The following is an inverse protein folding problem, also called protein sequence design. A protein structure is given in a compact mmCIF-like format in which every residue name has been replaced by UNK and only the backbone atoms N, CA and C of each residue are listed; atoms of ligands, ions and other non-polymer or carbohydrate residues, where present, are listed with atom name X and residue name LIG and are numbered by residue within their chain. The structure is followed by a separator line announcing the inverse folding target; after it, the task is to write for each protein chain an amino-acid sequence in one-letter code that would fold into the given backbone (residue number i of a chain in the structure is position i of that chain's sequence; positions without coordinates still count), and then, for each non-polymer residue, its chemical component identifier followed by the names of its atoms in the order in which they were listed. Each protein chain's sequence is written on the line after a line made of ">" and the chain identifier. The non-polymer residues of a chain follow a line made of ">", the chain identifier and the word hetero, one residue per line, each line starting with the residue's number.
data_IF_136417186766
#
_entry.id   IF_136417186766
#
_cell.length_a   1.000
_cell.length_b   1.000
_cell.length_c   1.000
_cell.angle_alpha   90.00
_cell.angle_beta   90.00
_cell.angle_gamma   90.00
#
_symmetry.space_group_name_H-M   'P 1'
#
loop_
_entity.id
_entity.type
_entity.pdbx_description
1 polymer ?
#
# COMPACT_ATOMS: atom_id res chain seq x y z
N UNK A 1 21.24 52.02 71.18
CA UNK A 1 22.01 51.59 69.87
C UNK A 1 20.88 50.55 69.16
N UNK A 2 20.14 51.30 67.94
CA UNK A 2 18.88 51.26 67.35
C UNK A 2 19.59 50.07 65.88
N UNK A 3 19.34 48.43 66.67
CA UNK A 3 19.18 47.50 65.52
C UNK A 3 17.78 47.88 64.49
N UNK A 4 18.45 48.43 63.28
CA UNK A 4 17.17 48.07 61.85
C UNK A 4 17.53 46.68 61.70
N UNK A 5 16.13 45.48 62.01
CA UNK A 5 16.09 44.98 61.07
C UNK A 5 15.67 44.89 59.57
N UNK A 6 16.75 44.68 58.69
CA UNK A 6 16.11 44.53 56.84
C UNK A 6 15.53 43.25 56.68
N UNK A 7 13.95 43.24 56.29
CA UNK A 7 13.12 42.03 55.63
C UNK A 7 13.72 42.22 54.44
N UNK A 8 14.34 41.05 53.96
CA UNK A 8 15.08 40.77 52.50
C UNK A 8 13.18 39.71 52.23
N UNK A 9 12.89 40.36 51.28
CA UNK A 9 11.64 39.48 50.82
C UNK A 9 12.11 38.75 49.56
N UNK A 10 11.96 37.86 49.37
CA UNK A 10 12.34 36.89 48.30
C UNK A 10 11.09 36.78 47.35
N UNK A 11 10.86 37.08 46.37
CA UNK A 11 10.29 37.07 45.33
C UNK A 11 10.60 35.66 44.99
N UNK A 12 10.00 34.91 44.78
CA UNK A 12 9.47 33.11 44.13
C UNK A 12 9.12 33.36 42.60
N UNK A 13 9.88 33.30 41.51
CA UNK A 13 9.20 33.28 40.33
C UNK A 13 9.09 32.23 40.11
N UNK A 14 7.53 31.43 40.14
CA UNK A 14 6.90 30.55 39.73
C UNK A 14 6.89 30.34 38.25
N UNK A 15 8.19 29.83 37.78
CA UNK A 15 8.06 29.72 36.33
C UNK A 15 6.78 28.88 36.13
N UNK A 16 5.65 28.92 35.77
CA UNK A 16 4.28 28.51 35.46
C UNK A 16 5.32 27.92 33.92
N UNK A 17 5.95 26.80 33.74
CA UNK A 17 5.68 25.86 32.72
C UNK A 17 4.72 25.45 31.85
N UNK A 18 3.81 26.12 30.39
CA UNK A 18 2.56 25.28 30.01
C UNK A 18 3.08 23.62 30.15
N UNK A 19 2.26 23.26 30.45
CA UNK A 19 1.89 21.36 30.52
C UNK A 19 1.30 21.37 29.45
N UNK A 20 1.80 21.06 28.28
CA UNK A 20 1.52 21.36 26.48
C UNK A 20 0.87 20.08 26.66
N UNK A 21 -0.34 20.05 27.19
CA UNK A 21 -2.16 19.33 27.22
C UNK A 21 -1.57 17.87 25.80
N UNK A 22 -1.80 16.79 26.57
CA UNK A 22 -1.30 16.03 25.61
C UNK A 22 -3.08 15.57 24.78
N UNK A 23 -2.79 15.89 23.51
CA UNK A 23 -3.92 16.07 23.09
C UNK A 23 -4.80 14.62 22.59
N UNK A 24 -5.58 13.70 22.57
CA UNK A 24 -6.61 12.91 22.34
C UNK A 24 -7.26 12.72 20.89
N UNK A 25 -6.64 11.99 20.15
CA UNK A 25 -7.24 11.89 18.67
C UNK A 25 -7.97 11.05 18.65
N UNK A 26 -9.42 10.99 18.18
CA UNK A 26 -10.09 9.60 18.40
C UNK A 26 -10.56 9.42 17.12
N UNK A 27 -10.14 8.05 16.66
CA UNK A 27 -10.18 7.71 15.27
C UNK A 27 -11.26 6.48 14.50
N UNK A 28 -11.94 6.19 14.01
CA UNK A 28 -12.69 6.02 13.96
C UNK A 28 -12.79 4.26 12.61
N UNK A 29 -12.76 3.17 12.29
CA UNK A 29 -12.38 2.81 11.14
C UNK A 29 -14.47 2.21 10.77
N UNK A 30 -15.52 3.43 11.55
CA UNK A 30 -16.73 2.75 10.72
C UNK A 30 -17.40 1.64 11.17
N UNK A 31 -18.36 1.23 11.29
CA UNK A 31 -18.91 0.32 11.95
C UNK A 31 -19.04 -1.07 11.28
N UNK A 32 -18.10 -1.87 11.85
CA UNK A 32 -18.04 -3.59 11.07
C UNK A 32 -16.27 -2.76 10.57
N UNK A 33 -15.59 -2.03 10.59
CA UNK A 33 -14.54 -1.82 10.54
C UNK A 33 -14.42 -1.81 8.73
N UNK A 34 -15.49 -1.24 7.85
CA UNK A 34 -15.42 -0.92 6.44
C UNK A 34 -14.92 -0.56 5.91
N UNK A 35 -14.36 0.57 6.66
CA UNK A 35 -12.99 1.86 6.29
C UNK A 35 -11.82 1.94 7.19
N UNK A 36 -10.92 2.35 6.44
CA UNK A 36 -9.67 2.72 6.60
C UNK A 36 -9.91 4.29 6.96
N UNK A 37 -8.73 4.51 8.14
CA UNK A 37 -8.92 6.17 8.44
C UNK A 37 -7.19 6.40 8.64
N UNK A 38 -6.66 7.43 8.03
CA UNK A 38 -5.74 8.00 7.75
C UNK A 38 -5.63 9.41 8.55
N UNK A 39 -4.46 9.38 9.63
CA UNK A 39 -4.71 10.58 10.80
C UNK A 39 -3.51 11.39 10.17
N UNK A 40 -3.68 12.76 10.22
CA UNK A 40 -2.47 13.44 10.00
C UNK A 40 -2.88 14.74 11.62
N UNK A 41 -2.04 13.60 12.49
CA UNK A 41 -1.58 14.16 13.85
C UNK A 41 -0.95 15.55 13.85
N UNK A 42 -0.18 16.27 13.14
CA UNK A 42 0.00 17.60 12.89
C UNK A 42 -1.70 18.47 12.75
N UNK A 43 -2.19 18.02 12.05
CA UNK A 43 -3.44 19.36 11.84
C UNK A 43 -4.16 18.59 11.96
N UNK A 44 -4.72 17.69 13.29
CA UNK A 44 -5.85 17.48 13.58
C UNK A 44 -6.75 16.58 12.87
N UNK A 45 -6.56 16.55 11.48
CA UNK A 45 -7.66 15.79 10.48
C UNK A 45 -7.55 14.46 10.46
N UNK A 46 -8.75 14.19 10.13
CA UNK A 46 -8.57 12.15 9.42
C UNK A 46 -9.92 12.26 8.12
N UNK A 47 -9.19 11.39 7.81
CA UNK A 47 -9.78 11.16 6.54
C UNK A 47 -9.91 9.62 6.07
N UNK A 48 -11.35 8.86 6.07
CA UNK A 48 -11.86 8.30 6.27
C UNK A 48 -12.03 7.70 4.73
N UNK A 49 -11.72 6.60 4.07
CA UNK A 49 -12.01 5.86 2.63
C UNK A 49 -12.48 4.36 3.23
N UNK A 50 -13.84 4.09 2.01
CA UNK A 50 -14.20 2.48 2.00
C UNK A 50 -12.86 1.53 1.95
N UNK A 51 -12.98 0.29 2.37
CA UNK A 51 -11.86 -0.83 2.60
C UNK A 51 -12.12 -1.62 0.95
N UNK A 52 -13.36 -1.32 0.17
CA UNK A 52 -13.90 -1.77 -1.25
C UNK A 52 -13.36 -0.32 -2.64
N UNK A 53 -12.81 0.81 -1.84
CA UNK A 53 -12.49 1.64 -2.47
C UNK A 53 -11.14 1.78 -3.89
N UNK A 54 -10.39 0.29 -3.20
CA UNK A 54 -9.43 0.23 -3.79
C UNK A 54 -9.24 -1.75 -4.20
N UNK A 55 -8.30 -2.17 -4.89
CA UNK A 55 -7.67 -3.32 -4.77
C UNK A 55 -5.93 -3.16 -5.15
N UNK A 56 -5.84 -3.07 -5.89
CA UNK A 56 -4.16 -2.71 -5.94
C UNK A 56 -3.65 -1.30 -5.68
N UNK A 57 -2.06 -1.30 -5.26
CA UNK A 57 -1.55 0.44 -5.41
C UNK A 57 -0.04 0.48 -5.49
N UNK A 58 0.21 1.34 -5.83
CA UNK A 58 1.36 1.11 -6.34
C UNK A 58 2.51 2.24 -5.98
N UNK A 59 3.11 1.71 -5.46
CA UNK A 59 4.91 2.82 -4.81
C UNK A 59 4.65 3.83 -5.71
N UNK A 60 4.39 5.34 -5.53
CA UNK A 60 4.87 6.81 -6.20
C UNK A 60 6.28 7.59 -5.53
N UNK A 61 6.71 6.75 -4.57
CA UNK A 61 7.71 7.54 -3.61
C UNK A 61 9.12 7.15 -4.19
N UNK A 62 9.81 8.50 -5.14
CA UNK A 62 11.05 8.23 -5.30
C UNK A 62 11.26 6.72 -6.06
N UNK A 63 12.44 5.97 -6.39
CA UNK A 63 12.44 5.09 -7.37
C UNK A 63 12.02 3.65 -6.33
N UNK A 64 11.09 3.87 -5.26
CA UNK A 64 10.39 2.70 -4.77
C UNK A 64 9.50 1.60 -6.00
N UNK A 65 9.73 0.63 -5.83
CA UNK A 65 8.55 0.55 -7.24
C UNK A 65 7.64 -0.67 -6.01
N UNK A 66 7.09 -0.94 -5.74
CA UNK A 66 6.36 -1.91 -4.32
C UNK A 66 4.83 -1.68 -4.83
N UNK A 67 4.40 -2.59 -5.38
CA UNK A 67 2.79 -2.99 -5.58
C UNK A 67 2.39 -3.96 -4.29
N UNK A 68 1.36 -3.42 -3.90
CA UNK A 68 0.46 -4.42 -3.14
C UNK A 68 -1.14 -4.17 -3.03
N UNK A 69 -1.49 -5.52 -2.39
CA UNK A 69 -2.98 -5.27 -2.64
C UNK A 69 -4.12 -5.13 -1.54
N UNK A 70 -5.24 -5.04 -1.71
CA UNK A 70 -6.01 -4.66 -0.33
C UNK A 70 -6.39 -5.32 0.34
N UNK A 71 -5.53 -6.02 1.52
CA UNK A 71 -6.02 -7.05 2.47
C UNK A 71 -7.03 -6.98 3.24
N UNK A 72 -7.01 -5.56 3.73
CA UNK A 72 -8.01 -4.84 4.75
C UNK A 72 -9.34 -5.57 4.85
N UNK A 73 -9.78 -6.21 3.37
CA UNK A 73 -11.66 -6.65 3.32
C UNK A 73 -11.24 -7.70 3.82
N UNK A 74 -10.46 -8.46 4.22
CA UNK A 74 -10.30 -10.11 4.41
C UNK A 74 -11.65 -10.46 5.38
N UNK A 75 -11.29 -9.62 6.68
CA UNK A 75 -12.23 -10.18 7.87
C UNK A 75 -13.06 -8.95 8.92
N UNK A 76 -14.33 -8.83 9.15
CA UNK A 76 -14.38 -7.93 9.99
C UNK A 76 -15.01 -8.54 10.97
N UNK A 77 -14.69 -8.29 12.39
CA UNK A 77 -15.41 -8.42 13.88
C UNK A 77 -15.73 -10.21 13.59
N UNK A 78 -14.89 -11.28 12.77
CA UNK A 78 -14.40 -12.46 12.65
C UNK A 78 -15.74 -12.86 12.25
N UNK A 79 -16.15 -11.97 11.11
CA UNK A 79 -17.14 -12.47 9.75
C UNK A 79 -16.20 -12.03 8.62
N UNK A 80 -16.40 -13.31 7.75
CA UNK A 80 -15.75 -13.31 6.48
C UNK A 80 -16.44 -11.86 5.80
N UNK A 81 -15.11 -11.76 4.91
CA UNK A 81 -15.77 -10.47 4.08
C UNK A 81 -15.26 -11.31 2.81
N UNK A 82 -16.06 -10.62 1.60
CA UNK A 82 -15.40 -10.56 0.33
C UNK A 82 -13.85 -10.04 0.35
N UNK A 83 -12.98 -10.85 -0.10
CA UNK A 83 -11.17 -10.71 -0.30
C UNK A 83 -10.84 -10.46 -1.71
N UNK A 84 -9.96 -9.92 -1.55
CA UNK A 84 -9.17 -10.03 -2.73
C UNK A 84 -8.10 -10.71 -1.83
N UNK A 85 -7.74 -11.46 -3.60
CA UNK A 85 -6.27 -12.74 -3.31
C UNK A 85 -5.65 -12.66 -4.58
N UNK A 86 -3.87 -12.36 -4.14
CA UNK A 86 -3.16 -12.86 -5.40
C UNK A 86 -2.53 -13.59 -5.22
N UNK A 87 -2.02 -14.02 -6.36
CA UNK A 87 -1.32 -15.45 -6.60
C UNK A 87 -0.46 -15.13 -7.43
N UNK A 88 0.97 -15.95 -7.66
CA UNK A 88 2.20 -16.08 -8.72
C UNK A 88 1.17 -17.01 -9.80
N UNK A 89 1.24 -16.59 -10.96
CA UNK A 89 0.09 -17.63 -12.06
C UNK A 89 1.75 -18.82 -12.67
N UNK A 90 2.91 -18.79 -12.08
CA UNK A 90 3.63 -19.83 -12.41
C UNK A 90 4.03 -20.18 -14.10
N UNK A 91 3.63 -18.80 -14.60
CA UNK A 91 3.84 -18.57 -15.68
C UNK A 91 4.62 -17.48 -16.47
N UNK A 92 4.74 -16.26 -17.14
CA UNK A 92 5.16 -15.29 -17.73
C UNK A 92 4.60 -14.89 -18.83
N UNK A 93 4.16 -15.70 -19.56
CA UNK A 93 3.00 -16.05 -20.76
C UNK A 93 1.73 -15.18 -20.50
N UNK A 94 1.48 -13.99 -20.76
CA UNK A 94 -0.07 -13.84 -20.27
C UNK A 94 -1.07 -14.28 -21.64
N UNK A 95 -0.62 -15.34 -22.72
CA UNK A 95 -1.33 -15.73 -23.38
C UNK A 95 -2.31 -17.14 -22.77
N UNK A 96 -1.12 -17.67 -21.86
CA UNK A 96 -1.66 -18.83 -21.06
C UNK A 96 -2.99 -18.51 -20.52
N UNK A 97 -3.48 -19.64 -19.89
CA UNK A 97 -4.84 -19.73 -19.29
C UNK A 97 -4.44 -20.02 -17.49
N UNK A 98 -3.99 -19.70 -16.71
CA UNK A 98 -3.78 -19.75 -15.89
C UNK A 98 -5.01 -20.55 -15.24
N UNK A 99 -4.91 -21.89 -14.41
CA UNK A 99 -5.76 -22.85 -13.61
C UNK A 99 -6.35 -22.40 -12.37
N UNK A 100 -6.95 -22.04 -11.49
CA UNK A 100 -7.03 -21.17 -10.67
C UNK A 100 -7.34 -22.23 -9.59
N UNK A 101 -7.58 -23.83 -9.71
CA UNK A 101 -7.43 -24.91 -8.89
C UNK A 101 -6.03 -25.04 -8.23
N UNK A 102 -4.88 -24.79 -8.77
CA UNK A 102 -3.96 -24.87 -8.52
C UNK A 102 -3.30 -23.86 -7.65
N UNK A 103 -3.55 -22.46 -8.05
CA UNK A 103 -2.78 -21.58 -7.47
C UNK A 103 -2.65 -21.01 -5.90
N UNK A 104 -3.45 -22.19 -5.08
CA UNK A 104 -3.76 -22.37 -3.80
C UNK A 104 -2.32 -21.95 -3.19
N UNK A 105 -1.51 -23.05 -3.61
CA UNK A 105 0.08 -23.01 -2.89
C UNK A 105 1.06 -21.73 -3.62
N UNK A 106 0.22 -20.99 -4.37
CA UNK A 106 1.28 -19.97 -4.56
C UNK A 106 0.32 -18.63 -4.28
N UNK A 107 -0.18 -18.90 -3.12
CA UNK A 107 -0.90 -17.50 -2.34
C UNK A 107 -0.17 -16.28 -2.05
N UNK A 108 0.24 -14.58 -2.39
CA UNK A 108 1.12 -14.01 -2.17
C UNK A 108 0.44 -13.02 -1.27
N UNK A 109 1.21 -12.31 -0.30
CA UNK A 109 0.64 -11.72 0.78
C UNK A 109 1.52 -10.01 0.69
N UNK A 110 1.01 -9.19 1.27
CA UNK A 110 1.59 -8.19 1.66
C UNK A 110 2.57 -8.04 2.35
N UNK A 111 4.36 -7.42 2.55
CA UNK A 111 5.12 -7.78 3.23
C UNK A 111 4.74 -6.96 4.68
N UNK A 112 4.66 -8.06 5.99
CA UNK A 112 4.60 -7.68 7.57
C UNK A 112 6.16 -6.78 7.54
N UNK A 113 6.96 -6.68 7.15
CA UNK A 113 8.48 -6.48 7.83
C UNK A 113 8.89 -5.12 6.99
N UNK A 114 8.02 -4.81 5.87
CA UNK A 114 8.92 -3.33 5.14
C UNK A 114 7.28 -2.90 4.22
N UNK A 115 7.22 -1.53 4.31
CA UNK A 115 6.50 -0.87 3.59
C UNK A 115 7.18 -0.59 2.13
N UNK A 116 8.21 -1.07 1.68
CA UNK A 116 8.85 -1.07 0.54
C UNK A 116 8.42 -1.81 -1.06
N UNK A 117 8.07 -3.52 0.31
CA UNK A 117 7.67 -4.61 -1.23
C UNK A 117 6.07 -5.12 -0.32
N UNK A 118 5.43 -5.01 -1.79
CA UNK A 118 3.95 -5.58 -1.51
C UNK A 118 4.04 -7.21 -1.96
N UNK A 119 2.77 -7.45 -2.06
CA UNK A 119 2.70 -9.14 -3.05
C UNK A 119 3.06 -9.18 -3.93
N UNK A 120 3.13 -8.40 -5.02
CA UNK A 120 3.60 -8.77 -6.13
C UNK A 120 5.41 -8.69 -6.13
N UNK A 121 5.77 -8.34 -5.61
CA UNK A 121 7.32 -8.28 -5.12
C UNK A 121 7.79 -9.74 -3.82
N UNK A 122 6.64 -10.46 -3.60
CA UNK A 122 7.36 -11.47 -2.79
C UNK A 122 8.22 -12.43 -3.59
N UNK A 123 7.87 -12.88 -4.84
CA UNK A 123 8.77 -13.93 -5.23
C UNK A 123 10.24 -13.54 -5.85
N UNK A 124 10.28 -11.92 -5.51
CA UNK A 124 11.98 -11.63 -5.89
C UNK A 124 13.09 -12.07 -4.68
N UNK A 125 14.07 -12.40 -5.81
CA UNK A 125 15.49 -12.97 -4.92
C UNK A 125 16.16 -12.10 -4.92
N UNK A 126 15.74 -12.05 -3.14
CA UNK A 126 16.43 -11.17 -1.91
C UNK A 126 17.89 -11.19 -2.37
N UNK A 127 18.60 -11.96 -2.89
CA UNK A 127 20.65 -11.96 -3.35
C UNK A 127 20.65 -10.81 -4.22
N UNK A 128 19.28 -10.38 -5.14
CA UNK A 128 19.55 -9.58 -6.51
C UNK A 128 18.87 -8.38 -6.59
N UNK A 129 19.80 -7.01 -6.29
CA UNK A 129 19.49 -6.10 -5.82
C UNK A 129 18.14 -5.62 -6.84
N UNK A 130 18.64 -5.68 -8.05
CA UNK A 130 17.81 -5.34 -8.92
C UNK A 130 16.52 -6.10 -9.45
N UNK A 131 16.18 -7.53 -8.64
CA UNK A 131 15.22 -8.05 -8.68
C UNK A 131 14.18 -7.49 -7.86
N UNK A 132 12.48 -6.98 -8.30
CA UNK A 132 11.68 -6.10 -7.76
C UNK A 132 10.23 -7.59 -7.74
N UNK A 133 10.82 -8.52 -8.21
CA UNK A 133 9.73 -9.89 -8.39
C UNK A 133 9.01 -9.96 -9.38
N UNK A 134 8.22 -8.64 -9.24
CA UNK A 134 7.14 -8.25 -10.77
C UNK A 134 7.99 -7.73 -11.89
N UNK A 135 9.61 -7.94 -12.01
CA UNK A 135 10.27 -6.98 -12.81
C UNK A 135 11.46 -7.14 -12.86
N UNK A 136 12.45 -7.05 -13.60
CA UNK A 136 13.89 -6.79 -13.16
C UNK A 136 14.76 -5.33 -14.00
N UNK A 137 15.33 -4.37 -13.15
CA UNK A 137 15.75 -3.25 -13.28
C UNK A 137 16.83 -3.67 -14.49
N UNK A 138 17.03 -3.00 -15.53
CA UNK A 138 17.78 -2.61 -16.77
C UNK A 138 18.67 -1.60 -16.18
N UNK A 139 19.75 -1.86 -15.61
CA UNK A 139 20.82 -0.39 -15.27
C UNK A 139 21.42 0.31 -16.62
N UNK A 140 21.02 -0.71 -18.40
CA UNK A 140 21.54 -0.19 -19.35
C UNK A 140 20.43 1.02 -19.88
N UNK A 141 19.20 0.73 -19.64
CA UNK A 141 17.98 1.69 -19.81
C UNK A 141 17.25 2.05 -18.49
N UNK A 142 17.97 2.13 -17.69
CA UNK A 142 16.88 2.54 -16.47
C UNK A 142 15.45 2.34 -16.34
N UNK A 143 15.07 1.02 -16.64
CA UNK A 143 14.15 0.91 -16.78
C UNK A 143 13.57 0.03 -15.84
N UNK A 144 12.28 -0.66 -14.88
CA UNK A 144 12.00 -1.99 -14.91
C UNK A 144 11.25 -2.74 -15.81
N UNK A 145 11.57 -4.45 -16.36
CA UNK A 145 10.88 -5.02 -17.22
C UNK A 145 9.90 -5.94 -16.71
N UNK A 146 8.81 -6.00 -16.63
CA UNK A 146 8.00 -6.90 -16.00
C UNK A 146 8.14 -8.77 -16.57
N UNK A 147 7.88 -9.62 -15.61
CA UNK A 147 8.50 -10.50 -16.38
C UNK A 147 6.96 -11.46 -15.54
N UNK A 148 6.74 -11.07 -14.48
CA UNK A 148 5.53 -12.06 -13.40
C UNK A 148 4.43 -11.95 -13.88
N UNK A 149 4.02 -13.05 -14.28
CA UNK A 149 2.37 -12.95 -14.70
C UNK A 149 1.56 -13.58 -13.34
N UNK A 150 0.29 -12.83 -13.11
CA UNK A 150 -0.18 -13.00 -11.37
C UNK A 150 -2.11 -13.34 -12.11
N UNK A 151 -2.49 -13.76 -10.50
CA UNK A 151 -3.95 -13.91 -11.19
C UNK A 151 -4.41 -13.45 -9.61
N UNK A 152 -5.44 -12.72 -9.64
CA UNK A 152 -6.01 -11.98 -8.93
C UNK A 152 -8.03 -12.45 -8.78
N UNK A 153 -7.95 -13.05 -7.70
CA UNK A 153 -9.59 -13.59 -7.10
C UNK A 153 -10.05 -11.92 -6.96
N UNK A 154 -11.02 -11.44 -7.64
CA UNK A 154 -11.46 -10.23 -6.67
C UNK A 154 -13.11 -10.52 -5.99
N UNK A 155 -13.27 -9.71 -5.10
CA UNK A 155 -13.89 -9.62 -4.02
C UNK A 155 -15.64 -10.26 -4.52
N UNK A 156 -16.12 -10.50 -5.89
CA UNK A 156 -17.22 -10.74 -6.77
C UNK A 156 -16.57 -12.15 -7.30
N UNK A 157 -15.48 -12.86 -6.69
CA UNK A 157 -15.55 -14.59 -6.95
C UNK A 157 -14.66 -14.27 -8.52
N UNK A 158 -14.76 -13.37 -9.20
CA UNK A 158 -14.23 -13.44 -10.64
C UNK A 158 -12.52 -13.70 -10.60
N UNK A 159 -11.76 -14.06 -11.43
CA UNK A 159 -10.29 -14.12 -11.45
C UNK A 159 -10.07 -13.20 -13.07
N UNK A 160 -8.93 -12.90 -12.93
CA UNK A 160 -8.18 -11.86 -13.50
C UNK A 160 -6.95 -12.29 -13.88
N UNK A 161 -6.16 -12.40 -15.14
CA UNK A 161 -4.90 -12.34 -14.72
C UNK A 161 -3.95 -10.91 -15.14
N UNK A 162 -3.08 -10.64 -14.40
CA UNK A 162 -2.69 -9.17 -13.96
C UNK A 162 -1.29 -9.22 -14.36
N UNK A 163 -0.81 -8.30 -15.15
CA UNK A 163 0.82 -8.17 -15.33
C UNK A 163 1.29 -7.18 -15.66
N UNK A 164 2.30 -6.23 -14.58
CA UNK A 164 3.17 -5.55 -14.74
C UNK A 164 4.13 -5.13 -16.05
N UNK A 165 3.93 -4.48 -16.95
CA UNK A 165 4.50 -4.72 -18.15
C UNK A 165 6.14 -3.89 -17.70
N UNK A 166 5.78 -2.98 -17.28
CA UNK A 166 7.39 -1.63 -16.88
C UNK A 166 6.97 -1.06 -16.26
N UNK A 167 7.58 -0.23 -16.16
CA UNK A 167 8.49 0.97 -14.87
C UNK A 167 9.23 1.63 -16.10
N UNK A 168 8.56 3.27 -16.29
CA UNK A 168 9.45 3.27 -17.63
C UNK A 168 9.74 4.89 -16.86
N UNK A 169 10.47 5.94 -16.49
CA UNK A 169 10.13 7.28 -16.69
C UNK A 169 9.57 7.73 -15.66
N UNK A 170 9.16 6.66 -14.74
CA UNK A 170 8.46 6.51 -13.46
C UNK A 170 6.64 6.26 -13.95
N UNK A 171 6.54 6.14 -15.07
CA UNK A 171 5.07 6.07 -15.77
C UNK A 171 5.35 3.54 -15.68
N UNK A 172 4.50 3.93 -14.45
CA UNK A 172 3.95 2.17 -14.71
C UNK A 172 2.74 1.73 -15.97
N UNK A 173 3.03 0.78 -16.69
CA UNK A 173 2.00 0.22 -17.32
C UNK A 173 1.53 -1.13 -17.09
N UNK A 174 0.62 -1.36 -16.89
CA UNK A 174 0.01 -2.48 -16.79
C UNK A 174 -1.05 -3.18 -17.39
N UNK A 175 -1.35 -4.35 -17.15
CA UNK A 175 -2.50 -5.21 -18.40
C UNK A 175 -3.39 -6.02 -17.24
N UNK A 176 -4.10 -6.27 -17.73
CA UNK A 176 -5.30 -7.01 -16.95
C UNK A 176 -6.62 -7.63 -18.28
N UNK A 177 -7.01 -9.01 -18.00
CA UNK A 177 -7.78 -9.82 -18.49
C UNK A 177 -8.14 -10.79 -17.98
N UNK A 178 -9.43 -11.17 -18.27
CA UNK A 178 -9.93 -12.26 -17.88
C UNK A 178 -9.26 -13.67 -18.40
N UNK A 179 -8.84 -14.47 -17.28
CA UNK A 179 -8.42 -16.12 -17.67
C UNK A 179 -8.36 -16.27 -19.23
N UNK A 180 -8.90 -16.31 -19.44
CA UNK A 180 -9.34 -16.73 -20.89
C UNK A 180 -8.88 -15.62 -21.91
N UNK A 181 -8.41 -14.42 -21.79
CA UNK A 181 -7.67 -13.44 -22.51
C UNK A 181 -9.01 -12.09 -22.95
N UNK A 182 -10.62 -12.53 -22.48
CA UNK A 182 -10.80 -11.66 -23.32
C UNK A 182 -11.18 -10.58 -22.19
N UNK A 183 -11.49 -9.35 -22.69
CA UNK A 183 -11.73 -8.50 -21.49
C UNK A 183 -9.99 -7.50 -21.76
N UNK A 184 -9.31 -7.73 -22.30
CA UNK A 184 -8.45 -7.40 -22.29
C UNK A 184 -8.30 -5.61 -22.16
N UNK A 185 -7.54 -5.07 -20.62
CA UNK A 185 -7.41 -3.48 -20.80
C UNK A 185 -5.65 -3.27 -20.43
N UNK A 186 -4.89 -2.21 -21.14
CA UNK A 186 -4.00 -1.69 -20.49
C UNK A 186 -4.68 -0.57 -19.90
N UNK A 187 -3.60 -0.32 -18.99
CA UNK A 187 -3.61 0.89 -17.71
C UNK A 187 -2.03 1.38 -17.98
N UNK A 188 -1.96 2.66 -17.47
CA UNK A 188 -0.83 3.23 -16.86
C UNK A 188 -0.81 4.10 -15.89
N UNK A 189 -0.23 4.09 -14.70
CA UNK A 189 0.25 5.11 -13.94
C UNK A 189 1.59 6.13 -13.89
N UNK A 190 1.32 7.01 -13.77
CA UNK A 190 2.52 8.18 -13.72
C UNK A 190 3.05 8.54 -12.02
N UNK A 191 3.81 8.11 -11.77
CA UNK A 191 4.62 8.69 -10.36
C UNK A 191 4.02 10.41 -10.06
N UNK A 192 4.47 11.27 -11.14
CA UNK A 192 4.32 12.62 -11.08
C UNK A 192 2.96 12.72 -10.93
N UNK A 193 1.97 12.68 -11.42
CA UNK A 193 0.49 12.57 -11.20
C UNK A 193 0.27 12.86 -9.25
N UNK A 194 0.95 12.15 -9.04
CA UNK A 194 0.87 11.49 -7.44
C UNK A 194 2.22 12.13 -6.26
N UNK A 195 2.78 13.25 -6.45
CA UNK A 195 3.55 14.02 -6.34
C UNK A 195 3.01 14.26 -5.43
N UNK A 196 3.96 14.07 -4.06
CA UNK A 196 3.81 14.25 -2.37
C UNK A 196 3.06 13.16 -1.81
N UNK A 197 2.50 12.18 -2.66
CA UNK A 197 1.88 11.44 -1.99
C UNK A 197 2.83 9.83 -2.19
N UNK A 198 2.56 8.39 -1.14
CA UNK A 198 3.68 7.53 -0.96
C UNK A 198 2.92 6.32 -2.13
N UNK A 199 1.55 6.50 -2.52
CA UNK A 199 1.20 5.11 -3.36
C UNK A 199 -0.17 5.89 -4.30
N UNK A 200 0.09 5.36 -4.96
CA UNK A 200 -1.37 5.37 -5.89
C UNK A 200 -2.18 4.33 -6.25
N UNK A 201 -3.64 4.85 -6.28
CA UNK A 201 -4.39 3.10 -5.59
C UNK A 201 -5.14 2.62 -6.94
N UNK A 202 -5.36 2.06 -7.40
CA UNK A 202 -6.38 1.44 -8.73
C UNK A 202 -7.10 0.27 -8.34
N UNK A 203 -8.71 0.32 -8.87
CA UNK A 203 -9.88 -0.34 -8.66
C UNK A 203 -10.16 -1.05 -10.13
N UNK A 204 -10.29 -2.26 -9.82
CA UNK A 204 -10.61 -2.99 -11.26
C UNK A 204 -12.39 -3.06 -11.15
N UNK A 205 -13.04 -2.23 -10.39
CA UNK A 205 -14.73 -1.58 -10.65
C UNK A 205 -15.31 -2.65 -10.31
N UNK A 206 -15.07 -3.44 -8.83
CA UNK A 206 -15.94 -4.89 -8.46
C UNK A 206 -16.46 -4.04 -7.27
#
# INVERSE_FOLDING_TARGET
>A
INMKQSAFLLFGLCFAMPLTSQTTQQISTGTGYQKQSYANLSAGTEKQVNNTDWDIAFSVNGEEAGIFFNESAGTSMGVAQPQLDVFFAVTDDFNEQPNPEILGDFQLYNSEKSWKYGAFNEIRDTSVAIDYGWGVYDEQTGQINGFALYVIKLRNDQYLKFKVESLIGGIYTFRYANLDGSNEVTKTINKADHAGKTLAYFSFGT
#
